data_IF_501869579990
#
_entry.id   IF_501869579990
#
_cell.length_a   1.000
_cell.length_b   1.000
_cell.length_c   1.000
_cell.angle_alpha   90.00
_cell.angle_beta   90.00
_cell.angle_gamma   90.00
#
_symmetry.space_group_name_H-M   'P 1'
#
loop_
_entity.id
_entity.type
_entity.pdbx_description
1 polymer ?
#
# COMPACT_ATOMS: atom_id res chain seq x y z
N UNK A 1 -28.22 1.51 -3.07
CA UNK A 1 -26.84 2.25 -2.60
C UNK A 1 -26.31 1.39 -2.54
N UNK A 2 -25.37 1.34 -3.22
CA UNK A 2 -23.84 0.47 -3.87
C UNK A 2 -22.83 0.96 -2.44
N UNK A 3 -22.82 0.25 -1.49
CA UNK A 3 -21.66 0.55 -0.79
C UNK A 3 -20.26 -0.42 -1.04
N UNK A 4 -19.50 0.90 -1.50
CA UNK A 4 -18.28 0.21 -1.78
C UNK A 4 -17.52 -0.21 -0.12
N UNK A 5 -16.84 -1.44 -0.43
CA UNK A 5 -16.09 -1.81 0.66
C UNK A 5 -14.63 -1.24 1.28
N UNK A 6 -14.78 -0.92 2.15
CA UNK A 6 -13.22 -0.47 2.71
C UNK A 6 -12.20 -0.95 1.99
N UNK A 7 -11.56 -0.19 1.01
CA UNK A 7 -10.07 -0.45 0.16
C UNK A 7 -8.80 -0.88 1.21
N UNK A 8 -8.95 -2.20 1.54
CA UNK A 8 -7.84 -2.84 2.71
C UNK A 8 -6.80 -3.57 2.10
N UNK A 9 -5.38 -3.00 2.14
CA UNK A 9 -4.24 -4.15 1.51
C UNK A 9 -4.30 -5.54 2.17
N UNK A 10 -4.86 -5.99 1.02
CA UNK A 10 -4.57 -7.81 1.75
C UNK A 10 -2.93 -8.62 1.39
N UNK A 11 -2.07 -7.68 0.87
CA UNK A 11 -0.88 -8.13 0.50
C UNK A 11 -0.79 -7.98 -0.85
N UNK A 12 0.38 -8.16 -1.71
CA UNK A 12 0.73 -8.09 -3.14
C UNK A 12 1.03 -9.92 -3.31
N UNK A 13 0.41 -10.23 -4.38
CA UNK A 13 0.17 -11.87 -4.62
C UNK A 13 1.19 -11.54 -6.53
N UNK A 14 1.85 -12.61 -6.26
CA UNK A 14 2.69 -13.05 -7.91
C UNK A 14 1.78 -12.69 -9.42
N UNK A 15 0.73 -12.90 -9.22
CA UNK A 15 -0.41 -12.56 -10.22
C UNK A 15 -0.41 -11.27 -10.39
N UNK A 16 0.35 -10.12 -9.89
CA UNK A 16 0.60 -8.80 -10.05
C UNK A 16 1.99 -8.40 -9.65
N UNK A 17 2.49 -7.29 -11.32
CA UNK A 17 3.60 -7.20 -11.19
C UNK A 17 3.58 -5.77 -9.88
N UNK A 18 4.66 -5.98 -8.97
CA UNK A 18 4.37 -4.38 -8.18
C UNK A 18 5.72 -3.98 -8.30
N UNK A 19 5.61 -2.36 -8.39
CA UNK A 19 6.43 -1.49 -8.62
C UNK A 19 7.47 -1.36 -7.53
N UNK A 20 6.95 -2.25 -6.09
CA UNK A 20 7.94 -2.73 -5.35
C UNK A 20 8.66 -3.36 -4.79
N UNK A 21 8.24 -3.97 -6.27
CA UNK A 21 9.79 -5.51 -5.87
C UNK A 21 9.17 -6.71 -5.18
N UNK A 22 8.27 -6.13 -4.35
CA UNK A 22 7.45 -7.37 -3.43
C UNK A 22 7.24 -8.93 -3.95
N UNK A 23 7.17 -8.72 -4.73
CA UNK A 23 6.25 -10.28 -5.96
C UNK A 23 7.64 -11.43 -5.89
N UNK A 24 9.10 -10.24 -5.89
CA UNK A 24 10.43 -11.29 -6.03
C UNK A 24 10.56 -11.52 -4.61
N UNK A 25 10.15 -10.52 -3.71
CA UNK A 25 10.54 -10.73 -2.17
C UNK A 25 9.60 -11.94 -1.46
N UNK A 26 8.28 -11.92 -2.09
CA UNK A 26 7.51 -13.08 -1.34
C UNK A 26 7.59 -14.40 -2.34
N UNK A 27 8.45 -14.70 -3.32
CA UNK A 27 9.06 -15.80 -4.09
C UNK A 27 10.32 -16.20 -3.09
N UNK A 28 11.25 -15.39 -2.75
CA UNK A 28 12.52 -15.54 -2.18
C UNK A 28 12.61 -16.07 -1.04
N UNK A 29 11.14 -15.24 -0.17
CA UNK A 29 10.58 -15.96 1.11
C UNK A 29 9.64 -17.25 1.70
N UNK A 30 9.31 -17.95 0.06
CA UNK A 30 8.08 -18.58 0.34
C UNK A 30 6.72 -18.16 0.94
N UNK A 31 6.58 -17.44 0.67
CA UNK A 31 5.14 -16.63 1.36
C UNK A 31 3.94 -16.09 0.11
N UNK A 32 3.16 -16.78 0.16
CA UNK A 32 1.82 -16.16 -1.07
C UNK A 32 1.52 -14.73 -0.69
N UNK A 33 1.66 -14.08 0.18
CA UNK A 33 1.20 -12.58 0.22
C UNK A 33 2.68 -11.72 1.34
N UNK A 34 2.97 -10.33 1.53
CA UNK A 34 4.16 -10.00 1.55
C UNK A 34 3.37 -9.58 3.08
N UNK A 35 2.11 -9.72 3.30
CA UNK A 35 1.49 -9.67 4.72
C UNK A 35 1.80 -10.81 5.60
N UNK A 36 1.82 -11.86 5.17
CA UNK A 36 2.35 -13.34 5.28
C UNK A 36 4.06 -13.48 5.79
N UNK A 37 4.36 -12.48 5.54
CA UNK A 37 6.35 -12.42 5.91
C UNK A 37 6.55 -12.88 7.53
N UNK A 38 7.08 -13.44 7.65
CA UNK A 38 7.50 -13.80 9.36
C UNK A 38 8.09 -12.38 9.93
N UNK A 39 8.63 -11.34 9.06
CA UNK A 39 9.02 -10.40 9.65
C UNK A 39 8.61 -8.89 9.38
N UNK A 40 6.91 -9.75 9.31
CA UNK A 40 6.12 -8.46 8.72
C UNK A 40 5.53 -7.40 10.01
N UNK A 41 5.84 -6.10 10.06
CA UNK A 41 6.13 -5.44 8.96
C UNK A 41 7.75 -5.11 8.25
N UNK A 42 8.52 -5.89 7.12
CA UNK A 42 9.95 -5.62 7.27
C UNK A 42 9.92 -4.96 6.02
N UNK A 43 11.75 -4.33 5.63
CA UNK A 43 12.29 -3.13 5.53
C UNK A 43 11.48 -2.75 4.29
N UNK A 44 11.51 -3.76 3.38
CA UNK A 44 11.00 -3.60 1.99
C UNK A 44 9.03 -2.80 2.69
N UNK A 45 8.77 -3.27 3.40
CA UNK A 45 7.13 -2.74 3.56
C UNK A 45 7.35 -1.57 4.25
N UNK A 46 8.57 -1.28 5.30
CA UNK A 46 8.45 -0.15 6.18
C UNK A 46 9.13 0.94 4.72
N UNK A 47 10.36 0.54 3.96
CA UNK A 47 10.01 1.47 2.77
C UNK A 47 8.67 2.23 1.75
N UNK A 48 8.32 1.17 1.95
CA UNK A 48 7.04 1.34 1.17
C UNK A 48 6.19 2.19 1.97
N UNK A 49 5.48 1.85 2.84
CA UNK A 49 4.94 3.20 3.86
C UNK A 49 5.64 4.19 4.26
N UNK A 50 7.13 4.22 4.24
CA UNK A 50 7.30 5.66 3.94
C UNK A 50 7.34 6.80 2.87
N UNK A 51 7.50 5.40 1.50
CA UNK A 51 7.13 6.37 0.29
C UNK A 51 5.62 6.90 0.50
N UNK A 52 4.76 6.20 0.89
CA UNK A 52 2.91 6.49 0.85
C UNK A 52 3.50 7.72 1.75
N UNK A 53 3.62 7.68 2.97
CA UNK A 53 3.56 9.22 3.63
C UNK A 53 4.29 10.34 3.17
N UNK A 54 5.19 10.30 2.37
CA UNK A 54 5.93 11.28 1.52
C UNK A 54 5.14 11.35 0.18
N UNK A 55 4.07 10.57 -0.50
CA UNK A 55 3.26 10.84 -1.57
C UNK A 55 1.98 11.80 -0.60
N UNK A 56 1.35 11.14 0.26
CA UNK A 56 0.26 11.87 1.24
C UNK A 56 0.64 13.16 1.59
N UNK A 57 1.95 13.50 2.20
CA UNK A 57 2.33 15.13 2.23
C UNK A 57 2.01 15.72 0.79
N UNK A 58 2.73 15.06 -0.05
CA UNK A 58 2.81 15.94 -1.56
C UNK A 58 1.30 16.11 -1.86
N UNK A 59 0.11 15.32 -1.70
CA UNK A 59 -0.79 15.76 -1.76
C UNK A 59 -1.59 16.22 -1.21
N UNK A 60 -1.02 17.00 0.22
CA UNK A 60 -1.89 17.59 1.21
C UNK A 60 -1.62 18.68 0.61
N UNK A 61 -0.12 19.62 -0.02
CA UNK A 61 0.53 20.38 -1.20
C UNK A 61 -0.17 20.79 -2.02
N UNK A 62 -0.48 19.94 -2.75
CA UNK A 62 -1.10 19.92 -4.10
C UNK A 62 -2.32 20.13 -4.62
N UNK A 63 -2.95 19.41 -3.88
CA UNK A 63 -4.62 18.89 -3.78
C UNK A 63 -5.21 20.10 -3.13
N UNK A 64 -7.09 20.68 -3.55
CA UNK A 64 -7.78 21.10 -2.84
C UNK A 64 -8.16 20.24 -1.61
N UNK A 65 -8.72 20.59 -0.51
CA UNK A 65 -9.00 19.78 1.07
C UNK A 65 -10.30 18.47 0.52
N UNK A 66 -11.18 19.18 -0.61
CA UNK A 66 -11.86 18.28 -0.98
C UNK A 66 -10.93 16.82 -1.63
N UNK A 67 -10.32 17.26 -2.95
CA UNK A 67 -9.57 16.59 -3.48
C UNK A 67 -8.83 15.23 -2.76
N UNK A 68 -8.17 16.40 -1.53
CA UNK A 68 -7.13 15.07 -0.34
C UNK A 68 -8.05 14.06 0.59
N UNK A 69 -9.55 14.79 0.80
CA UNK A 69 -10.00 13.84 1.57
C UNK A 69 -10.25 12.48 1.13
N UNK A 70 -10.73 12.80 -0.33
CA UNK A 70 -11.35 11.65 -1.29
C UNK A 70 -10.05 10.89 -1.47
N UNK A 71 -9.07 11.47 -1.98
CA UNK A 71 -7.80 10.53 -2.22
C UNK A 71 -7.07 9.88 -0.49
N UNK A 72 -7.23 10.04 0.56
CA UNK A 72 -7.09 9.94 1.97
C UNK A 72 -7.87 8.78 2.32
N UNK A 73 -9.14 9.06 1.93
CA UNK A 73 -10.21 7.65 2.20
C UNK A 73 -9.48 6.42 1.35
N UNK A 74 -9.72 6.82 0.43
CA UNK A 74 -9.26 5.47 -0.67
C UNK A 74 -8.19 4.75 -0.77
N UNK A 75 -6.61 5.79 -0.36
CA UNK A 75 -5.30 5.64 -0.55
C UNK A 75 -4.64 5.49 0.78
N UNK A 76 -4.93 6.03 1.94
CA UNK A 76 -3.77 6.72 3.00
C UNK A 76 -4.28 5.94 4.07
N UNK A 77 -5.43 5.85 4.05
CA UNK A 77 -6.42 4.64 5.28
C UNK A 77 -6.04 3.14 5.09
N UNK A 78 -4.95 2.75 5.48
CA UNK A 78 -4.27 1.11 5.39
C UNK A 78 -4.59 0.42 6.29
#
# INVERSE_FOLDING_TARGET
MFQMPPISCTGCSPEKQCTYGLVECTSAHDVAKCNQCPEFPCENIESLLARSQSNQKTCERLCTVEEYQRLEAAFFHK
#
